data_IF_556890931972
#
_entry.id   IF_556890931972
#
_cell.length_a   1.000
_cell.length_b   1.000
_cell.length_c   1.000
_cell.angle_alpha   90.00
_cell.angle_beta   90.00
_cell.angle_gamma   90.00
#
_symmetry.space_group_name_H-M   'P 1'
#
loop_
_entity.id
_entity.type
_entity.pdbx_description
1 polymer ?
#
# COMPACT_ATOMS: atom_id res chain seq x y z
N UNK A 1 8.65 -2.28 21.04
CA UNK A 1 8.38 -1.88 19.83
C UNK A 1 8.12 -0.38 19.21
N UNK A 2 8.46 0.16 18.28
CA UNK A 2 8.60 1.21 17.58
C UNK A 2 7.00 1.47 17.65
N UNK A 3 6.65 2.85 17.60
CA UNK A 3 5.51 3.45 17.66
C UNK A 3 4.36 3.01 16.06
N UNK A 4 5.78 3.50 14.89
CA UNK A 4 5.21 3.10 13.62
C UNK A 4 4.57 1.54 13.44
N UNK A 5 5.60 0.55 13.92
CA UNK A 5 5.22 -0.40 13.83
C UNK A 5 3.77 -1.15 14.77
N UNK A 6 3.14 -0.26 16.06
CA UNK A 6 1.90 -0.11 16.43
C UNK A 6 0.74 0.44 15.33
N UNK A 7 1.62 1.14 14.60
CA UNK A 7 0.40 1.90 13.93
C UNK A 7 0.01 1.64 12.84
N UNK A 8 1.15 0.53 12.12
CA UNK A 8 1.20 -0.67 11.00
C UNK A 8 -0.04 -1.51 11.03
N UNK A 9 -0.58 -1.90 12.41
CA UNK A 9 -1.29 -3.13 13.17
C UNK A 9 -2.28 -2.44 12.90
N UNK A 10 -2.60 -1.70 13.20
CA UNK A 10 -4.22 -0.65 12.53
C UNK A 10 -4.75 -0.60 11.48
N UNK A 11 -3.57 -0.60 10.35
CA UNK A 11 -4.18 -0.75 8.73
C UNK A 11 -5.69 -1.54 8.75
N UNK A 12 -6.33 -1.28 8.28
CA UNK A 12 -8.11 -1.38 7.56
C UNK A 12 -7.50 -1.98 6.26
N UNK A 13 -8.40 -2.52 5.73
CA UNK A 13 -8.85 -2.89 3.86
C UNK A 13 -8.70 -1.42 3.59
N UNK A 14 -9.84 -0.52 4.39
CA UNK A 14 -10.22 0.94 3.70
C UNK A 14 -9.35 1.66 3.37
N UNK A 15 -8.08 1.67 4.48
CA UNK A 15 -6.81 2.82 4.34
C UNK A 15 -5.86 2.40 3.41
N UNK A 16 -5.90 0.77 2.89
CA UNK A 16 -4.86 0.55 1.46
C UNK A 16 -6.14 0.89 0.52
N UNK A 17 -7.52 0.56 0.40
CA UNK A 17 -7.91 1.35 -0.73
C UNK A 17 -8.08 2.51 -1.07
N UNK A 18 -8.07 3.54 0.16
CA UNK A 18 -7.57 5.18 0.09
C UNK A 18 -6.56 5.37 -0.54
N UNK A 19 -5.53 4.53 -0.21
CA UNK A 19 -3.91 4.64 -0.34
C UNK A 19 -3.84 4.46 -1.80
N UNK A 20 -4.36 3.67 -2.73
CA UNK A 20 -3.96 3.43 -3.62
C UNK A 20 -4.80 4.15 -4.67
N UNK A 21 -6.18 4.70 -4.28
CA UNK A 21 -7.08 5.65 -5.27
C UNK A 21 -6.24 7.31 -4.77
N UNK A 22 -5.72 7.64 -3.64
CA UNK A 22 -4.91 8.63 -3.78
C UNK A 22 -3.31 8.36 -4.69
N UNK A 23 -2.91 7.48 -4.65
CA UNK A 23 -2.29 7.13 -5.72
C UNK A 23 -2.22 7.03 -7.29
N UNK A 24 -3.90 6.99 -7.14
CA UNK A 24 -4.39 7.34 -9.01
C UNK A 24 -3.90 5.77 -9.51
N UNK A 25 -3.61 5.08 -8.58
CA UNK A 25 -3.73 3.55 -9.19
C UNK A 25 -4.79 2.61 -9.70
N UNK A 26 -4.66 2.46 -10.69
CA UNK A 26 -6.19 1.37 -11.77
C UNK A 26 -6.22 0.11 -10.24
N UNK A 27 -7.67 0.21 -10.50
CA UNK A 27 -8.32 -1.43 -9.91
C UNK A 27 -7.75 -2.33 -10.86
N UNK A 28 -7.56 -1.98 -12.22
CA UNK A 28 -7.37 -2.86 -13.03
C UNK A 28 -6.25 -3.59 -13.09
N UNK A 29 -6.05 -4.99 -13.62
CA UNK A 29 -4.91 -5.55 -13.17
C UNK A 29 -4.08 -5.67 -14.62
N UNK A 30 -3.06 -4.68 -14.32
CA UNK A 30 -2.23 -4.17 -15.18
C UNK A 30 -1.47 -5.44 -15.96
N UNK A 31 -1.29 -6.74 -15.50
CA UNK A 31 -0.79 -8.20 -16.22
C UNK A 31 -1.86 -8.94 -17.07
N UNK A 32 -3.53 -8.88 -16.45
CA UNK A 32 -4.41 -9.56 -17.09
C UNK A 32 -5.58 -8.80 -17.75
N UNK A 33 -5.93 -7.59 -17.58
CA UNK A 33 -6.86 -6.23 -17.38
C UNK A 33 -8.38 -6.80 -16.60
N UNK A 34 -8.17 -7.46 -15.82
CA UNK A 34 -9.29 -7.79 -14.98
C UNK A 34 -9.67 -6.69 -14.16
N UNK A 35 -10.67 -6.38 -14.06
CA UNK A 35 -11.00 -4.87 -13.41
C UNK A 35 -11.64 -5.01 -11.75
N UNK A 36 -10.91 -6.40 -11.07
CA UNK A 36 -11.09 -6.20 -9.68
C UNK A 36 -9.80 -6.63 -9.24
N UNK A 37 -9.28 -5.93 -7.95
CA UNK A 37 -8.33 -6.39 -7.18
C UNK A 37 -8.62 -6.69 -5.57
N UNK A 38 -8.54 -8.01 -5.35
CA UNK A 38 -8.59 -8.38 -3.46
C UNK A 38 -7.63 -7.30 -2.95
N UNK A 39 -8.14 -7.23 -1.50
CA UNK A 39 -7.01 -6.99 -0.38
C UNK A 39 -6.40 -8.45 0.06
N UNK A 40 -4.77 -8.78 0.28
CA UNK A 40 -4.29 -9.30 0.56
C UNK A 40 -4.53 -9.35 1.91
N UNK A 41 -4.98 -10.33 2.87
CA UNK A 41 -4.80 -10.66 4.56
C UNK A 41 -4.63 -12.38 4.62
N UNK A 42 -4.27 -12.16 5.81
CA UNK A 42 -4.71 -13.46 6.29
C UNK A 42 -5.56 -14.27 6.94
N UNK A 43 -6.91 -13.84 6.75
CA UNK A 43 -8.20 -13.86 6.67
C UNK A 43 -9.35 -12.94 7.20
N UNK A 44 -10.40 -13.27 7.13
CA UNK A 44 -11.13 -11.47 7.01
C UNK A 44 -11.21 -10.76 8.46
N UNK A 45 -10.47 -12.00 9.87
CA UNK A 45 -10.20 -11.14 10.98
C UNK A 45 -9.22 -10.85 11.28
N UNK A 46 -7.97 -11.43 10.56
CA UNK A 46 -6.43 -11.12 11.06
C UNK A 46 -5.90 -9.84 10.16
N UNK A 47 -5.40 -9.36 10.77
CA UNK A 47 -4.58 -8.17 10.11
C UNK A 47 -4.10 -8.30 8.93
N UNK A 48 -3.90 -7.51 8.13
CA UNK A 48 -3.22 -7.06 6.50
C UNK A 48 -1.99 -7.63 6.25
N UNK A 49 -1.14 -8.00 7.55
CA UNK A 49 0.22 -7.68 7.53
C UNK A 49 0.40 -8.93 7.27
N UNK A 50 1.59 -8.62 6.00
CA UNK A 50 2.36 -9.94 4.98
C UNK A 50 4.12 -9.65 5.54
N UNK A 51 4.51 -10.02 5.67
CA UNK A 51 6.23 -10.24 5.78
C UNK A 51 7.03 -10.36 4.85
N UNK A 52 7.77 -9.00 4.06
CA UNK A 52 8.38 -9.56 2.77
C UNK A 52 9.97 -9.73 4.15
N UNK A 53 10.57 -10.93 3.67
CA UNK A 53 12.30 -11.28 4.01
C UNK A 53 13.04 -11.02 2.98
N UNK A 54 14.22 -10.10 3.47
CA UNK A 54 14.87 -10.18 2.75
C UNK A 54 16.28 -11.59 2.26
N UNK A 55 16.03 -11.63 0.67
CA UNK A 55 16.66 -12.98 0.30
C UNK A 55 18.00 -12.63 1.22
N UNK A 56 18.93 -13.17 1.87
CA UNK A 56 19.91 -12.92 2.06
C UNK A 56 21.04 -13.04 1.16
N UNK A 57 21.31 -11.67 0.73
CA UNK A 57 22.37 -11.47 -0.65
C UNK A 57 23.44 -11.17 0.12
N UNK A 58 25.04 -11.94 -0.38
CA UNK A 58 25.93 -11.09 0.81
C UNK A 58 26.66 -10.00 0.30
N UNK A 59 26.59 -9.15 1.23
CA UNK A 59 26.70 -7.08 0.74
C UNK A 59 25.49 -6.78 1.15
N UNK A 60 24.68 -7.25 1.32
CA UNK A 60 22.94 -6.63 2.15
C UNK A 60 23.40 -6.35 3.32
N UNK A 61 22.87 -5.22 4.03
CA UNK A 61 22.78 -5.27 5.63
C UNK A 61 21.41 -6.13 5.55
N UNK A 62 21.79 -6.67 6.79
CA UNK A 62 20.63 -8.07 7.49
C UNK A 62 19.23 -6.96 7.98
N UNK A 63 18.79 -6.29 7.22
CA UNK A 63 17.37 -5.65 7.48
C UNK A 63 16.34 -6.28 7.92
N UNK A 64 15.74 -6.10 9.04
CA UNK A 64 14.77 -7.22 9.59
C UNK A 64 13.26 -7.09 8.55
N UNK A 65 12.71 -8.45 9.06
CA UNK A 65 11.59 -8.38 8.20
C UNK A 65 10.94 -6.97 8.03
N UNK A 66 10.30 -6.83 6.71
CA UNK A 66 9.34 -5.65 6.36
C UNK A 66 8.25 -5.74 6.34
N UNK A 67 7.35 -4.87 7.10
CA UNK A 67 5.66 -5.39 6.99
C UNK A 67 5.37 -4.49 5.66
N UNK A 68 4.23 -5.28 5.14
CA UNK A 68 4.42 -5.07 3.59
C UNK A 68 2.57 -5.36 3.63
N UNK A 69 1.78 -4.33 2.83
CA UNK A 69 0.21 -5.09 2.91
C UNK A 69 0.24 -4.70 1.41
N UNK A 70 -0.78 -5.34 0.56
CA UNK A 70 -0.52 -5.51 -0.49
C UNK A 70 -2.47 -6.14 -1.17
N UNK A 71 -2.65 -5.95 -2.38
CA UNK A 71 -3.77 -6.14 -2.95
C UNK A 71 -3.03 -7.07 -4.26
N UNK A 72 -4.13 -8.47 -4.44
CA UNK A 72 -4.14 -9.32 -5.35
C UNK A 72 -5.03 -9.21 -6.38
N UNK A 73 -4.48 -9.48 -7.57
CA UNK A 73 -5.76 -9.78 -8.45
C UNK A 73 -5.86 -11.29 -8.41
N UNK A 74 -7.44 -11.51 -8.35
CA UNK A 74 -8.22 -12.90 -7.98
C UNK A 74 -7.84 -13.67 -9.29
N UNK A 75 -7.88 -13.02 -10.54
CA UNK A 75 -7.51 -14.04 -12.08
C UNK A 75 -6.79 -14.40 -11.77
N UNK A 76 -5.49 -13.96 -12.42
CA UNK A 76 -4.08 -13.57 -12.62
C UNK A 76 -3.14 -14.04 -11.41
N UNK A 77 -3.04 -14.00 -10.24
CA UNK A 77 -2.31 -13.74 -8.67
C UNK A 77 -1.75 -12.49 -9.15
N UNK A 78 -1.51 -11.29 -9.88
CA UNK A 78 -0.79 -10.51 -10.10
C UNK A 78 -0.75 -9.42 -8.66
N UNK A 79 0.43 -9.18 -8.00
CA UNK A 79 0.27 -8.82 -6.87
C UNK A 79 0.96 -7.00 -6.88
N UNK A 80 0.65 -6.32 -6.35
CA UNK A 80 1.28 -4.93 -5.66
C UNK A 80 1.50 -4.74 -4.07
N UNK A 81 2.52 -4.41 -3.81
CA UNK A 81 3.06 -4.54 -2.36
C UNK A 81 3.50 -3.32 -2.33
N UNK A 82 3.32 -2.68 -1.14
CA UNK A 82 3.41 -1.74 -0.51
C UNK A 82 4.16 -1.70 0.85
N UNK A 83 5.24 -0.93 1.48
CA UNK A 83 6.13 -1.04 3.12
C UNK A 83 4.37 -0.36 3.93
N UNK A 84 4.18 -0.95 5.09
CA UNK A 84 3.16 -0.81 5.46
C UNK A 84 3.49 0.50 6.11
N UNK A 85 4.65 0.83 6.54
CA UNK A 85 4.64 2.13 6.92
C UNK A 85 4.56 3.60 5.93
N UNK A 86 4.60 3.00 5.09
CA UNK A 86 4.51 4.30 3.63
C UNK A 86 3.22 4.48 3.68
N UNK A 87 1.72 3.90 3.83
CA UNK A 87 0.59 3.86 4.48
C UNK A 87 0.07 4.71 5.35
N UNK A 88 1.10 3.88 6.50
CA UNK A 88 0.81 5.13 7.77
C UNK A 88 1.08 6.34 7.46
N UNK A 89 2.67 6.66 6.89
CA UNK A 89 2.83 8.24 6.87
C UNK A 89 1.94 8.82 5.83
N UNK A 90 1.68 7.96 4.82
CA UNK A 90 0.68 9.17 4.20
C UNK A 90 -0.54 9.65 4.99
N UNK A 91 -1.22 8.68 5.65
CA UNK A 91 -2.69 8.39 6.48
C UNK A 91 -1.96 10.21 7.48
N UNK A 92 -1.07 10.08 8.07
CA UNK A 92 -0.49 10.85 8.79
C UNK A 92 -0.25 12.51 8.10
N UNK A 93 -0.08 12.45 7.01
CA UNK A 93 0.07 13.47 6.09
C UNK A 93 -1.07 14.05 5.37
N UNK A 94 -1.98 13.26 5.04
CA UNK A 94 -3.32 13.45 4.00
C UNK A 94 -4.31 12.59 4.65
N UNK A 95 -4.97 12.45 5.69
CA UNK A 95 -5.85 11.93 6.55
C UNK A 95 -7.05 11.64 5.34
N UNK A 96 -8.01 10.44 5.37
CA UNK A 96 -9.47 10.84 4.49
C UNK A 96 -9.91 12.00 4.55
N UNK A 97 -10.62 12.60 3.44
CA UNK A 97 -11.47 13.60 3.39
C UNK A 97 -10.69 14.99 3.56
N UNK A 98 -9.12 14.91 3.70
CA UNK A 98 -8.49 16.35 3.71
C UNK A 98 -7.90 16.42 2.91
N UNK A 99 -8.12 16.19 1.58
CA UNK A 99 -7.61 16.73 0.05
C UNK A 99 -8.46 17.21 -0.56
N UNK A 100 -8.51 18.89 -0.62
CA UNK A 100 -8.80 19.41 -1.75
C UNK A 100 -7.71 19.65 -2.99
N UNK A 101 -7.76 18.82 -3.63
CA UNK A 101 -6.97 19.38 -4.69
C UNK A 101 -7.68 20.25 -5.48
N UNK A 102 -6.82 21.16 -5.11
CA UNK A 102 -7.25 22.46 -6.23
C UNK A 102 -5.93 22.29 -7.34
N UNK A 103 -6.53 22.12 -8.55
CA UNK A 103 -5.84 22.09 -9.32
C UNK A 103 -4.59 22.95 -9.48
N UNK A 104 -3.27 22.94 -9.17
CA UNK A 104 -1.87 23.46 -9.43
C UNK A 104 -1.94 23.45 -11.43
N UNK A 105 -2.77 24.47 -11.55
CA UNK A 105 -2.74 24.23 -13.45
C UNK A 105 -1.09 24.81 -13.89
N UNK A 106 -0.50 23.63 -14.47
CA UNK A 106 0.76 23.72 -14.87
C UNK A 106 1.20 25.19 -15.49
N UNK A 107 1.92 25.65 -14.96
CA UNK A 107 2.73 27.48 -15.49
C UNK A 107 2.32 27.49 -16.82
N UNK A 108 1.48 28.18 -16.85
CA UNK A 108 1.22 28.30 -18.67
C UNK A 108 2.19 29.23 -18.94
N UNK A 109 3.01 28.86 -19.79
CA UNK A 109 3.99 29.21 -20.63
C UNK A 109 3.83 30.11 -21.43
N UNK A 110 3.77 30.99 -21.06
CA UNK A 110 4.21 32.64 -21.73
C UNK A 110 5.38 32.91 -22.63
#
# INVERSE_FOLDING_TARGET
>A
MNEKALKARELKGEDLHAFVDAKGITHDCPACGHDHVAIMSHGPDMPLHIYAMPLLHPGLPEEGAVEMVGVTCPNCGHLRMFAAQMVVEWKEIAPPGSINWEEEEPPSDR
#
